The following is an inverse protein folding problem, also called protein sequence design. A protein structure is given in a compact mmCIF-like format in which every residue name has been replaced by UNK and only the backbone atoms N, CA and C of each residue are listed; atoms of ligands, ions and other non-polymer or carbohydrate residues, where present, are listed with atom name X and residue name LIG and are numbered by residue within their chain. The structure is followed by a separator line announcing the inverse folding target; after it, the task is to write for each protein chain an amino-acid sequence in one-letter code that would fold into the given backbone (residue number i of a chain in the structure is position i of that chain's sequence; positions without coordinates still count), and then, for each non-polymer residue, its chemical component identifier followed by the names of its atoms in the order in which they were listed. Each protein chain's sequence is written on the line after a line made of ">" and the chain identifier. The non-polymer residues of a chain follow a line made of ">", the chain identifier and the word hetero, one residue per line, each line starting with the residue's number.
data_IF_853893651987
#
_entry.id   IF_853893651987
#
_cell.length_a   1.000
_cell.length_b   1.000
_cell.length_c   1.000
_cell.angle_alpha   90.00
_cell.angle_beta   90.00
_cell.angle_gamma   90.00
#
_symmetry.space_group_name_H-M   'P 1'
#
loop_
_entity.id
_entity.type
_entity.pdbx_description
1 polymer ?
#
# COMPACT_ATOMS: atom_id res chain seq x y z
N UNK A 1 -5.02 -7.73 16.41
CA UNK A 1 -4.13 -6.30 16.03
C UNK A 1 -4.62 -5.26 17.30
N UNK A 2 -5.65 -5.09 17.74
CA UNK A 2 -5.59 -4.11 19.34
C UNK A 2 -4.86 -4.84 20.27
N UNK A 3 -4.44 -5.83 20.62
CA UNK A 3 -4.18 -6.28 21.47
C UNK A 3 -2.68 -6.35 21.19
N UNK A 4 -2.38 -6.31 20.63
CA UNK A 4 -0.41 -5.86 20.09
C UNK A 4 -0.47 -4.10 20.39
N UNK A 5 -2.24 -3.81 19.64
CA UNK A 5 -1.22 -2.05 20.16
C UNK A 5 -1.23 -1.91 21.23
N UNK A 6 -2.17 -2.06 21.94
CA UNK A 6 -1.90 -2.22 23.90
C UNK A 6 -1.22 -2.56 24.35
N UNK A 7 -0.54 -3.69 23.89
CA UNK A 7 0.90 -4.49 24.83
C UNK A 7 1.51 -3.21 24.47
N UNK A 8 2.20 -2.77 23.27
CA UNK A 8 2.94 -1.53 22.84
C UNK A 8 2.80 -0.48 23.55
N UNK A 9 1.69 -0.06 24.01
CA UNK A 9 1.45 1.12 24.38
C UNK A 9 1.83 0.51 25.80
N UNK A 10 1.47 -0.50 26.64
CA UNK A 10 1.72 -0.43 28.13
C UNK A 10 3.13 -0.34 28.16
N UNK A 11 4.38 -0.60 27.16
CA UNK A 11 5.69 -1.05 27.16
C UNK A 11 6.42 0.16 26.65
N UNK A 12 5.54 0.77 25.91
CA UNK A 12 7.00 1.95 25.39
C UNK A 12 5.91 3.58 24.89
N UNK A 13 4.35 3.37 26.24
CA UNK A 13 3.76 4.88 26.80
C UNK A 13 2.97 4.99 25.60
N UNK A 14 2.50 6.35 25.41
CA UNK A 14 1.03 6.20 24.75
C UNK A 14 1.29 7.32 22.87
N UNK A 15 2.49 7.66 22.72
CA UNK A 15 2.96 7.97 21.63
C UNK A 15 3.29 6.71 21.03
N UNK A 16 2.43 5.97 20.67
CA UNK A 16 1.89 4.72 19.06
C UNK A 16 1.22 5.19 18.41
N UNK A 17 1.69 4.55 17.03
CA UNK A 17 0.82 4.40 15.90
C UNK A 17 0.69 3.23 15.21
N UNK A 18 -0.77 2.98 14.89
CA UNK A 18 -1.23 2.28 13.86
C UNK A 18 -0.77 2.94 12.75
N UNK A 19 -0.29 1.68 11.64
CA UNK A 19 0.32 2.07 10.65
C UNK A 19 -0.51 0.89 9.67
N UNK A 20 -1.19 1.43 8.26
CA UNK A 20 -2.22 0.47 7.29
C UNK A 20 -2.14 1.01 5.88
N UNK A 21 -2.73 0.25 5.11
CA UNK A 21 -2.52 0.78 3.50
C UNK A 21 -3.72 1.47 3.73
N UNK A 22 -5.07 1.19 3.36
CA UNK A 22 -6.21 1.93 3.15
C UNK A 22 -6.94 2.94 4.62
N UNK A 23 -7.30 3.89 3.65
CA UNK A 23 -8.29 5.07 4.66
C UNK A 23 -9.42 4.22 5.71
N UNK A 24 -10.14 3.29 4.84
CA UNK A 24 -11.01 2.53 5.03
C UNK A 24 -10.76 1.33 6.80
N UNK A 25 -9.28 1.14 6.52
CA UNK A 25 -8.60 0.41 7.81
C UNK A 25 -8.31 1.05 8.81
N UNK A 26 -8.00 2.55 7.81
CA UNK A 26 -7.65 3.51 9.67
C UNK A 26 -8.93 4.01 10.04
N UNK A 27 -9.72 4.27 9.60
CA UNK A 27 -10.92 4.47 9.85
C UNK A 27 -11.30 3.32 10.95
N UNK A 28 -11.57 1.99 10.63
CA UNK A 28 -11.61 0.84 11.87
C UNK A 28 -11.01 0.96 12.90
N UNK A 29 -10.06 0.83 12.24
CA UNK A 29 -8.95 0.88 13.72
C UNK A 29 -9.14 2.01 14.80
N UNK A 30 -9.39 3.17 14.15
CA UNK A 30 -9.31 4.30 14.70
C UNK A 30 -10.81 4.17 15.95
N UNK A 31 -11.78 3.77 15.52
CA UNK A 31 -13.26 3.47 15.80
C UNK A 31 -12.76 1.98 17.22
N UNK A 32 -11.86 1.40 16.72
CA UNK A 32 -11.37 0.27 17.68
C UNK A 32 -10.85 0.72 19.06
N UNK A 33 -9.36 1.33 18.56
CA UNK A 33 -8.93 2.32 19.25
C UNK A 33 -9.81 2.82 20.25
N UNK A 34 -10.28 3.58 20.13
CA UNK A 34 -11.44 4.50 20.80
C UNK A 34 -11.86 3.25 22.09
N UNK A 35 -12.72 2.00 21.34
CA UNK A 35 -13.35 1.25 22.19
C UNK A 35 -12.49 0.54 23.17
N UNK A 36 -11.30 0.35 22.92
CA UNK A 36 -10.18 0.16 23.80
C UNK A 36 -9.79 1.16 25.12
N UNK A 37 -9.58 2.26 24.51
CA UNK A 37 -9.19 3.32 25.51
C UNK A 37 -10.48 3.50 26.45
N UNK A 38 -11.44 3.64 26.13
CA UNK A 38 -12.80 3.72 26.49
C UNK A 38 -13.16 2.54 27.54
N UNK A 39 -12.78 1.43 27.46
CA UNK A 39 -12.73 -0.23 28.33
C UNK A 39 -11.51 0.34 29.37
N UNK A 40 -10.32 0.99 28.92
CA UNK A 40 -9.56 1.29 29.89
C UNK A 40 -9.51 2.48 30.62
N UNK A 41 -10.99 3.15 30.52
CA UNK A 41 -10.82 4.29 31.21
C UNK A 41 -10.03 5.49 30.82
N UNK A 42 -8.87 5.45 29.54
CA UNK A 42 -7.83 6.12 29.42
C UNK A 42 -9.26 7.37 28.22
N UNK A 43 -10.03 6.99 27.70
CA UNK A 43 -10.72 8.23 26.86
C UNK A 43 -12.23 8.64 27.66
N UNK A 44 -12.84 9.25 27.99
CA UNK A 44 -14.15 9.91 28.62
C UNK A 44 -15.45 9.50 27.37
N UNK A 45 -16.46 9.81 28.18
CA UNK A 45 -17.87 9.36 27.36
C UNK A 45 -17.75 10.31 26.11
N UNK A 46 -18.28 9.93 24.66
CA UNK A 46 -18.87 10.89 23.42
C UNK A 46 -19.54 11.53 23.72
N UNK A 47 -18.75 13.27 24.35
CA UNK A 47 -19.99 14.52 24.28
C UNK A 47 -20.61 15.06 23.21
N UNK A 48 -19.66 14.70 22.36
CA UNK A 48 -20.49 15.71 20.80
C UNK A 48 -20.04 14.99 19.70
N UNK A 49 -21.13 14.92 18.60
CA UNK A 49 -20.60 14.04 17.56
C UNK A 49 -20.81 15.29 16.13
N UNK A 50 -19.68 15.66 15.84
CA UNK A 50 -19.62 17.07 15.28
C UNK A 50 -18.91 16.51 13.34
N UNK A 51 -19.69 17.16 12.61
CA UNK A 51 -19.55 16.97 10.47
C UNK A 51 -18.23 17.22 10.61
N UNK A 52 -17.58 16.59 10.02
CA UNK A 52 -15.90 16.65 9.36
C UNK A 52 -16.36 16.01 8.04
N UNK A 53 -14.91 16.42 7.49
CA UNK A 53 -14.56 15.93 6.10
C UNK A 53 -13.29 14.87 6.10
N UNK A 54 -13.92 13.54 5.64
CA UNK A 54 -12.91 12.49 5.26
C UNK A 54 -11.64 12.73 4.11
N UNK A 55 -10.72 12.20 3.55
CA UNK A 55 -9.91 12.17 2.76
C UNK A 55 -10.57 12.83 1.19
N UNK A 56 -11.86 12.23 1.37
CA UNK A 56 -12.53 12.09 0.21
C UNK A 56 -13.60 13.53 -0.29
N UNK A 57 -13.49 14.49 0.65
CA UNK A 57 -13.93 15.50 0.63
C UNK A 57 -15.87 14.84 1.46
N UNK A 58 -15.46 13.46 1.82
CA UNK A 58 -17.07 13.08 2.17
C UNK A 58 -17.50 13.71 3.66
N UNK A 59 -18.46 14.45 3.66
CA UNK A 59 -19.09 14.60 5.13
C UNK A 59 -19.20 13.22 5.70
N UNK A 60 -18.63 12.86 6.69
CA UNK A 60 -18.21 12.15 8.06
C UNK A 60 -18.54 12.59 9.28
N UNK A 61 -19.59 11.89 9.97
CA UNK A 61 -19.51 12.22 11.61
C UNK A 61 -18.42 11.69 12.39
N UNK A 62 -18.27 12.78 13.31
CA UNK A 62 -16.69 12.68 13.87
C UNK A 62 -17.34 12.82 15.72
N UNK A 63 -16.97 11.59 16.17
CA UNK A 63 -17.58 11.77 17.62
C UNK A 63 -16.32 11.82 18.31
N UNK A 64 -16.31 13.07 19.40
CA UNK A 64 -15.16 13.20 20.05
C UNK A 64 -15.76 13.04 21.45
N UNK A 65 -14.50 13.15 22.58
CA UNK A 65 -14.47 12.77 24.07
C UNK A 65 -13.12 13.42 24.49
N UNK A 66 -12.97 13.63 25.52
CA UNK A 66 -11.65 14.30 26.50
C UNK A 66 -10.60 13.08 26.13
N UNK A 67 -9.47 13.65 25.76
CA UNK A 67 -8.72 12.37 25.49
C UNK A 67 -8.40 11.96 24.44
N UNK A 68 -9.32 12.47 23.44
CA UNK A 68 -9.17 12.09 22.04
C UNK A 68 -7.83 12.52 20.85
N UNK A 69 -7.18 11.77 20.44
CA UNK A 69 -6.43 12.40 19.73
C UNK A 69 -6.62 12.36 18.13
N UNK A 70 -6.38 13.73 17.99
CA UNK A 70 -6.91 14.16 16.33
C UNK A 70 -5.70 14.84 15.55
N UNK A 71 -6.11 14.38 14.24
CA UNK A 71 -5.23 14.65 12.78
C UNK A 71 -5.74 16.03 12.59
N UNK A 72 -5.22 17.03 11.56
CA UNK A 72 -4.90 17.99 10.89
C UNK A 72 -5.53 17.17 9.40
N UNK A 73 -6.11 16.93 8.53
CA UNK A 73 -6.25 16.60 6.73
C UNK A 73 -5.85 17.92 6.50
N UNK A 74 -6.13 19.30 6.34
CA UNK A 74 -6.06 20.45 6.01
C UNK A 74 -4.68 21.44 6.33
N UNK A 75 -4.08 22.16 5.51
CA UNK A 75 -3.55 23.25 6.07
C UNK A 75 -4.33 24.55 6.28
N UNK A 76 -3.99 24.88 7.89
CA UNK A 76 -4.97 25.87 8.47
C UNK A 76 -3.90 27.37 9.12
N UNK A 77 -3.57 27.74 7.55
CA UNK A 77 -2.55 29.07 7.89
C UNK A 77 -2.43 29.93 9.14
N UNK A 78 -4.03 30.39 9.01
CA UNK A 78 -4.79 31.15 10.42
C UNK A 78 -4.88 30.84 11.49
N UNK A 79 -4.52 29.60 11.69
CA UNK A 79 -4.33 28.80 13.00
C UNK A 79 -2.63 28.44 12.94
N UNK A 80 -2.03 28.55 12.43
CA UNK A 80 -0.50 27.86 12.06
C UNK A 80 -0.32 26.54 11.83
N UNK A 81 -1.51 26.05 11.52
CA UNK A 81 -1.65 24.20 11.32
C UNK A 81 -1.23 24.14 10.07
N UNK A 82 -0.48 22.86 10.12
CA UNK A 82 -0.21 22.37 8.72
C UNK A 82 -1.09 21.03 8.77
N UNK A 83 -1.15 20.46 7.57
CA UNK A 83 -1.95 18.98 6.91
C UNK A 83 -0.71 17.56 7.90
N UNK A 84 -1.32 16.92 8.73
CA UNK A 84 -0.46 16.03 9.53
C UNK A 84 -0.34 16.77 10.93
N UNK A 85 -0.38 17.96 11.18
CA UNK A 85 -0.29 18.14 13.10
C UNK A 85 -1.48 17.22 13.79
N UNK A 86 -1.10 17.70 14.72
CA UNK A 86 -1.95 16.49 15.48
C UNK A 86 -2.18 17.48 16.96
N UNK A 87 -3.02 16.66 17.69
CA UNK A 87 -3.77 17.37 19.00
C UNK A 87 -4.36 16.42 19.87
N UNK A 88 -4.67 16.58 21.01
CA UNK A 88 -5.44 15.97 22.00
C UNK A 88 -6.16 16.84 22.71
N UNK A 89 -7.74 16.40 22.29
CA UNK A 89 -8.62 17.08 23.14
C UNK A 89 -8.43 16.86 24.55
N UNK A 90 -7.97 18.28 25.21
CA UNK A 90 -8.54 18.57 26.31
C UNK A 90 -9.44 18.88 27.21
N UNK A 91 -10.35 19.36 26.66
CA UNK A 91 -11.73 20.56 27.09
C UNK A 91 -12.68 20.20 26.10
N UNK A 92 -13.94 20.05 26.18
CA UNK A 92 -14.85 20.29 25.04
C UNK A 92 -16.40 20.99 25.41
N UNK A 93 -16.24 22.17 25.20
CA UNK A 93 -17.91 22.76 25.45
C UNK A 93 -18.73 23.03 24.51
N UNK A 94 -20.02 22.63 24.81
CA UNK A 94 -21.00 23.15 23.59
C UNK A 94 -21.65 24.47 24.01
N UNK A 95 -21.64 25.45 23.60
CA UNK A 95 -22.34 26.96 23.94
C UNK A 95 -23.64 26.82 23.34
N UNK A 96 -24.41 27.20 24.13
CA UNK A 96 -25.79 27.62 24.03
C UNK A 96 -26.32 27.50 22.86
N UNK A 97 -25.72 28.07 22.00
CA UNK A 97 -25.94 28.71 20.16
C UNK A 97 -25.64 26.82 19.42
N UNK A 98 -25.14 26.07 20.37
CA UNK A 98 -24.84 24.96 19.61
C UNK A 98 -23.19 24.73 18.95
N UNK A 99 -22.89 25.66 19.26
CA UNK A 99 -21.42 25.39 18.52
C UNK A 99 -20.46 25.02 18.98
N UNK A 100 -19.65 23.89 18.94
CA UNK A 100 -18.77 23.28 19.70
C UNK A 100 -17.44 23.65 19.98
N UNK A 101 -16.96 23.88 21.03
CA UNK A 101 -15.51 24.62 21.13
C UNK A 101 -14.52 23.86 21.87
N UNK A 102 -13.61 23.86 21.28
CA UNK A 102 -12.31 22.38 21.90
C UNK A 102 -10.93 23.96 22.44
N UNK A 103 -11.18 22.66 23.59
CA UNK A 103 -9.07 23.65 23.93
C UNK A 103 -8.60 22.13 23.29
N UNK A 104 -7.11 22.15 22.62
CA UNK A 104 -6.43 21.15 22.10
C UNK A 104 -5.26 21.48 22.56
N UNK A 105 -4.58 20.72 22.98
CA UNK A 105 -3.01 20.51 23.19
C UNK A 105 -2.38 19.94 22.01
N UNK A 106 -1.71 20.34 21.50
CA UNK A 106 -0.93 20.77 20.07
C UNK A 106 0.60 19.38 20.40
N UNK A 107 1.06 18.63 19.84
CA UNK A 107 2.45 17.79 20.08
C UNK A 107 3.53 18.74 19.96
N UNK A 108 3.37 19.85 19.49
CA UNK A 108 4.67 21.02 19.70
C UNK A 108 4.97 22.07 20.73
N UNK A 109 3.47 21.22 21.98
CA UNK A 109 3.63 21.82 23.34
C UNK A 109 2.64 23.03 23.40
N UNK A 110 1.55 23.48 22.18
CA UNK A 110 1.13 24.65 22.16
C UNK A 110 -0.52 24.11 22.65
N UNK A 111 -1.25 25.62 23.03
CA UNK A 111 -2.36 24.87 23.40
C UNK A 111 -2.93 26.26 22.50
N UNK A 112 -4.64 24.89 21.62
CA UNK A 112 -4.76 26.05 20.63
C UNK A 112 -6.58 25.99 20.93
N UNK A 113 -7.51 26.71 21.43
CA UNK A 113 -8.82 27.07 21.87
C UNK A 113 -9.65 28.00 20.72
N UNK A 114 -10.03 27.06 20.41
CA UNK A 114 -11.01 27.37 18.49
C UNK A 114 -12.01 26.39 18.89
N UNK A 115 -13.45 27.23 17.67
CA UNK A 115 -14.63 26.71 17.94
C UNK A 115 -14.42 25.62 16.64
N UNK A 116 -15.15 24.98 16.51
CA UNK A 116 -15.41 23.59 15.78
C UNK A 116 -15.52 24.52 14.33
N UNK A 117 -15.91 25.04 13.69
CA UNK A 117 -16.16 25.40 12.59
C UNK A 117 -15.06 25.82 12.04
N UNK A 118 -14.14 26.70 12.89
CA UNK A 118 -12.88 27.38 12.38
C UNK A 118 -11.85 26.69 12.84
N UNK A 119 -12.16 25.46 12.47
CA UNK A 119 -10.70 24.13 12.22
C UNK A 119 -10.82 23.73 10.68
N UNK A 120 -11.58 24.34 9.93
CA UNK A 120 -12.30 24.39 8.22
C UNK A 120 -10.87 25.67 7.67
N UNK A 121 -10.55 25.63 6.75
CA UNK A 121 -10.40 26.79 5.66
C UNK A 121 -10.75 27.97 5.46
N UNK A 122 -10.65 29.13 5.70
CA UNK A 122 -11.37 30.34 5.89
C UNK A 122 -11.93 30.44 4.53
N UNK A 123 -13.02 30.65 3.95
CA UNK A 123 -14.02 30.40 3.06
C UNK A 123 -13.43 31.65 1.65
N UNK A 124 -12.75 31.44 0.62
CA UNK A 124 -12.46 32.71 -0.46
C UNK A 124 -13.32 32.71 -1.14
N UNK A 125 -14.02 34.38 -1.65
CA UNK A 125 -14.59 34.65 -2.46
C UNK A 125 -15.90 34.51 -2.36
N UNK A 126 -16.51 34.46 -1.37
CA UNK A 126 -18.23 34.28 -0.51
C UNK A 126 -18.75 32.94 -0.31
N UNK A 127 -17.47 32.04 -0.32
CA UNK A 127 -18.27 30.40 -0.38
C UNK A 127 -18.17 30.24 0.75
N UNK A 128 -19.61 29.05 1.30
CA UNK A 128 -19.60 28.57 2.36
C UNK A 128 -18.54 27.85 2.91
N UNK A 129 -18.39 28.15 4.48
CA UNK A 129 -17.65 27.32 5.04
C UNK A 129 -17.60 25.96 4.42
N UNK A 130 -16.20 25.45 4.77
CA UNK A 130 -16.44 23.88 4.61
C UNK A 130 -16.17 23.19 6.20
N UNK A 131 -16.65 21.92 5.95
CA UNK A 131 -16.69 21.44 7.07
C UNK A 131 -15.32 21.30 7.90
N UNK A 132 -14.53 20.48 8.80
CA UNK A 132 -12.75 20.50 9.27
C UNK A 132 -12.71 19.32 8.73
N UNK A 133 -11.54 19.02 7.89
CA UNK A 133 -11.53 18.12 7.53
C UNK A 133 -10.03 17.49 8.78
N UNK A 134 -10.57 16.58 9.54
CA UNK A 134 -10.22 16.33 10.75
C UNK A 134 -10.94 14.64 10.94
N UNK A 135 -9.59 14.00 11.13
CA UNK A 135 -10.05 12.46 11.89
C UNK A 135 -9.24 12.15 13.43
N UNK A 136 -9.83 10.83 13.96
CA UNK A 136 -8.80 10.48 14.67
C UNK A 136 -7.50 10.08 14.22
N UNK A 137 -6.43 9.90 15.13
CA UNK A 137 -4.80 10.08 15.44
C UNK A 137 -4.66 8.65 15.51
N UNK A 138 -5.33 7.54 16.11
CA UNK A 138 -4.52 6.29 16.61
C UNK A 138 -4.08 5.71 15.54
N UNK A 139 -4.64 5.84 14.29
CA UNK A 139 -4.15 4.53 13.06
C UNK A 139 -4.40 5.55 12.15
N UNK A 140 -3.84 5.71 10.87
CA UNK A 140 -3.33 5.87 9.79
C UNK A 140 -2.56 5.01 8.44
N UNK A 141 -2.84 5.46 7.11
CA UNK A 141 -2.35 5.29 6.04
C UNK A 141 -0.52 5.43 6.04
N UNK A 142 0.09 4.69 5.84
CA UNK A 142 1.43 4.58 5.25
C UNK A 142 1.87 6.01 5.12
N UNK A 143 1.12 6.72 3.80
CA UNK A 143 1.92 8.11 3.50
C UNK A 143 1.50 9.14 4.52
N UNK A 144 0.07 9.21 5.36
CA UNK A 144 -0.25 10.23 6.62
C UNK A 144 0.59 9.84 7.79
N UNK A 145 1.13 8.81 7.82
CA UNK A 145 2.05 8.46 9.01
C UNK A 145 3.76 9.11 8.42
N UNK A 146 3.94 9.04 7.13
CA UNK A 146 5.04 9.97 6.56
C UNK A 146 5.63 10.96 7.42
N UNK A 147 7.13 10.93 7.90
CA UNK A 147 7.92 11.96 8.46
C UNK A 147 7.08 12.42 9.92
N UNK A 148 6.04 11.40 10.39
CA UNK A 148 5.95 11.15 12.10
C UNK A 148 7.04 10.06 12.40
N UNK A 149 7.82 10.07 14.13
CA UNK A 149 8.35 9.43 14.40
C UNK A 149 7.52 9.47 16.08
N UNK A 150 7.33 8.20 16.10
CA UNK A 150 6.58 7.87 17.40
C UNK A 150 7.24 6.56 18.05
N UNK A 151 6.97 6.66 19.33
CA UNK A 151 7.52 5.63 20.51
C UNK A 151 8.09 4.42 19.90
N UNK A 152 6.69 3.71 19.60
CA UNK A 152 6.13 2.41 18.37
C UNK A 152 5.73 2.54 17.63
N UNK A 153 5.86 1.63 16.95
CA UNK A 153 4.63 1.64 15.73
C UNK A 153 4.04 -0.07 15.59
N UNK A 154 2.85 -0.02 15.30
CA UNK A 154 2.09 -1.24 14.70
C UNK A 154 1.41 -1.35 13.73
N UNK A 155 2.03 -2.00 12.58
CA UNK A 155 1.69 -1.98 11.02
C UNK A 155 0.87 -3.28 11.11
N UNK A 156 -0.30 -2.81 10.28
CA UNK A 156 -1.70 -3.56 10.32
C UNK A 156 -1.43 -3.99 8.38
N UNK A 157 -1.35 -5.01 8.12
CA UNK A 157 -1.22 -5.60 6.85
C UNK A 157 -2.98 -6.51 6.57
N UNK A 158 -3.79 -5.55 6.53
CA UNK A 158 -5.03 -6.14 6.05
C UNK A 158 -5.44 -6.10 4.36
N UNK A 159 -4.21 -5.57 3.79
CA UNK A 159 -4.84 -5.55 2.36
C UNK A 159 -3.24 -5.74 1.76
N UNK A 160 -3.21 -6.38 0.37
CA UNK A 160 -1.67 -6.04 -0.44
C UNK A 160 -0.68 -4.79 -0.69
N UNK A 161 0.07 -5.27 0.13
CA UNK A 161 1.06 -3.96 0.38
C UNK A 161 1.95 -4.10 -0.15
N UNK A 162 3.57 -3.05 -0.84
CA UNK A 162 4.49 -2.99 -1.15
C UNK A 162 5.30 -2.84 -0.30
N UNK A 163 6.84 -2.88 -0.75
CA UNK A 163 8.11 -2.28 -0.29
C UNK A 163 8.17 -0.78 0.53
N UNK A 164 7.19 -0.23 -0.14
CA UNK A 164 7.36 1.92 0.36
C UNK A 164 6.67 1.32 1.84
N UNK A 165 5.32 1.27 1.18
CA UNK A 165 4.22 1.37 2.69
C UNK A 165 5.03 0.53 4.19
N UNK A 166 5.75 -0.84 3.52
CA UNK A 166 5.79 -1.52 4.83
C UNK A 166 7.74 -0.85 5.12
N UNK A 167 8.32 -0.07 4.57
CA UNK A 167 9.66 0.73 4.80
C UNK A 167 9.24 1.96 5.73
N UNK A 168 7.99 2.30 5.10
CA UNK A 168 7.21 3.64 6.09
C UNK A 168 6.82 3.03 7.08
N UNK A 169 6.14 2.04 7.37
CA UNK A 169 5.67 1.51 8.35
C UNK A 169 6.33 1.08 9.59
N UNK A 170 7.16 0.41 8.94
CA UNK A 170 8.35 -0.36 9.92
C UNK A 170 9.79 0.61 10.36
N UNK A 171 10.04 2.22 10.22
CA UNK A 171 10.20 3.06 9.85
C UNK A 171 10.16 4.32 10.74
N UNK A 172 8.97 4.55 11.43
CA UNK A 172 8.21 5.29 11.95
C UNK A 172 8.29 5.28 13.54
N UNK A 173 9.04 4.15 14.34
CA UNK A 173 9.44 4.03 15.58
C UNK A 173 10.96 4.53 16.22
N UNK A 174 10.95 4.69 17.38
CA UNK A 174 11.41 4.79 18.38
C UNK A 174 12.45 3.32 18.86
N UNK A 175 11.54 3.27 19.27
CA UNK A 175 11.94 1.57 19.88
C UNK A 175 11.84 0.36 19.56
N UNK A 176 10.57 0.08 18.70
CA UNK A 176 9.91 -0.95 18.33
C UNK A 176 8.79 -1.20 17.41
N UNK A 177 8.76 -1.59 15.82
CA UNK A 177 8.03 -1.77 15.40
C UNK A 177 7.37 -4.02 15.12
N UNK A 178 5.96 -3.68 15.16
CA UNK A 178 5.52 -5.52 15.45
C UNK A 178 4.49 -5.07 13.67
N UNK A 179 4.82 -6.18 13.29
CA UNK A 179 3.74 -6.51 12.25
C UNK A 179 2.77 -7.21 12.31
N UNK A 180 1.58 -7.16 12.06
CA UNK A 180 0.43 -7.99 12.43
C UNK A 180 -0.59 -8.19 10.65
N UNK A 181 -0.35 -9.03 10.66
CA UNK A 181 -0.88 -9.28 9.17
C UNK A 181 -2.46 -10.40 9.39
N UNK A 182 -3.10 -9.69 8.36
CA UNK A 182 -4.25 -10.52 8.28
C UNK A 182 -4.08 -11.96 7.20
N UNK A 183 -4.22 -13.10 8.12
CA UNK A 183 -3.78 -14.20 7.43
C UNK A 183 -4.50 -14.88 6.92
N UNK A 184 -5.99 -15.42 7.30
CA UNK A 184 -7.30 -15.06 6.18
C UNK A 184 -7.21 -14.84 5.13
N UNK A 185 -6.46 -13.66 4.47
CA UNK A 185 -6.57 -13.25 3.27
C UNK A 185 -5.48 -14.14 2.37
N UNK A 186 -4.44 -14.16 3.22
CA UNK A 186 -2.91 -14.65 2.57
C UNK A 186 -3.33 -16.72 2.51
N UNK A 187 -3.51 -16.86 3.42
CA UNK A 187 -4.79 -17.88 3.18
C UNK A 187 -5.32 -18.11 2.23
N UNK A 188 -6.20 -17.68 1.78
CA UNK A 188 -7.17 -17.94 0.50
C UNK A 188 -6.49 -17.57 -0.42
N UNK A 189 -5.63 -16.51 -0.83
CA UNK A 189 -4.78 -16.58 -2.20
C UNK A 189 -3.62 -17.82 -2.22
N UNK A 190 -3.28 -18.35 -0.99
CA UNK A 190 -2.21 -19.38 -1.39
C UNK A 190 -3.35 -20.84 -1.69
N UNK A 191 -4.37 -20.94 -1.09
CA UNK A 191 -5.56 -21.88 -1.33
C UNK A 191 -5.70 -22.19 -3.17
N UNK A 192 -6.19 -20.84 -3.51
CA UNK A 192 -6.27 -20.13 -5.02
C UNK A 192 -5.23 -21.05 -5.89
N UNK A 193 -4.21 -21.65 -5.09
CA UNK A 193 -3.00 -21.85 -6.36
C UNK A 193 -2.42 -23.12 -5.71
N UNK A 194 -3.51 -24.06 -4.86
CA UNK A 194 -2.97 -25.36 -4.33
C UNK A 194 -3.69 -26.36 -5.16
N UNK A 195 -3.21 -27.49 -5.74
CA UNK A 195 -4.02 -28.67 -6.16
C UNK A 195 -5.13 -28.78 -5.74
N UNK A 196 -5.26 -29.07 -3.90
CA UNK A 196 -6.25 -29.42 -3.05
C UNK A 196 -6.56 -28.00 -2.87
N UNK A 197 -7.84 -26.71 -2.99
CA UNK A 197 -8.26 -25.40 -2.36
C UNK A 197 -8.97 -26.12 -1.10
N UNK A 198 -9.22 -27.10 -0.61
CA UNK A 198 -9.64 -27.46 0.82
C UNK A 198 -8.61 -27.13 1.91
N UNK A 199 -7.31 -27.68 1.89
CA UNK A 199 -6.53 -27.64 2.43
C UNK A 199 -6.32 -26.38 2.92
N UNK A 200 -5.86 -26.12 4.18
CA UNK A 200 -5.35 -24.55 4.98
C UNK A 200 -3.63 -24.52 4.03
N UNK A 201 -3.59 -22.82 4.24
CA UNK A 201 -2.40 -22.66 3.52
C UNK A 201 -1.38 -23.15 4.90
N UNK A 202 0.25 -23.58 4.59
CA UNK A 202 1.23 -23.61 5.98
C UNK A 202 1.48 -21.95 6.15
N UNK A 203 2.15 -21.72 7.30
CA UNK A 203 2.38 -20.73 7.53
C UNK A 203 3.95 -20.58 6.70
N UNK A 204 4.50 -21.40 6.55
CA UNK A 204 5.42 -21.16 5.35
C UNK A 204 4.75 -20.85 3.71
N UNK A 205 3.82 -21.07 3.73
CA UNK A 205 3.54 -20.78 2.22
C UNK A 205 2.68 -19.33 2.59
N UNK A 206 1.98 -19.12 3.49
CA UNK A 206 1.74 -17.43 3.79
C UNK A 206 2.92 -16.83 3.97
N UNK A 207 3.80 -17.09 4.76
CA UNK A 207 4.95 -16.35 4.85
C UNK A 207 5.90 -15.67 3.74
N UNK A 208 6.06 -16.48 2.94
CA UNK A 208 6.35 -16.74 1.40
C UNK A 208 5.56 -15.39 1.08
N UNK A 209 4.39 -15.65 0.68
CA UNK A 209 3.39 -15.26 -0.16
C UNK A 209 3.58 -13.28 0.85
N UNK A 210 3.76 -13.42 1.55
CA UNK A 210 3.77 -11.84 2.53
C UNK A 210 5.16 -11.61 2.10
N UNK A 211 5.92 -12.13 2.21
CA UNK A 211 7.39 -11.43 1.62
C UNK A 211 7.35 -11.17 -0.09
N UNK A 212 6.69 -11.65 -0.83
CA UNK A 212 6.27 -11.50 -2.34
C UNK A 212 5.83 -10.25 -2.15
N UNK A 213 4.44 -10.36 -1.45
CA UNK A 213 4.01 -8.90 -1.81
C UNK A 213 4.73 -7.52 -0.97
N UNK A 214 5.73 -7.81 0.15
CA UNK A 214 6.31 -7.13 0.60
C UNK A 214 7.65 -6.45 -0.48
N UNK A 215 7.93 -7.50 -1.29
CA UNK A 215 8.91 -7.35 -2.01
C UNK A 215 8.14 -6.24 -3.42
N UNK A 216 7.31 -6.38 -3.55
CA UNK A 216 6.58 -5.62 -4.71
C UNK A 216 6.63 -4.27 -4.89
N UNK A 217 7.31 -3.65 -5.86
CA UNK A 217 7.04 -2.55 -5.83
C UNK A 217 6.47 -1.91 -6.76
N UNK A 218 4.98 -1.06 -6.45
CA UNK A 218 4.45 -0.15 -7.54
C UNK A 218 4.60 1.38 -7.20
N UNK A 219 5.12 1.84 -8.31
CA UNK A 219 5.22 3.28 -8.52
C UNK A 219 3.88 3.78 -8.77
N UNK A 220 3.86 4.65 -8.25
CA UNK A 220 2.55 5.65 -8.58
C UNK A 220 2.62 5.81 -10.03
N UNK A 221 2.14 5.97 -11.03
CA UNK A 221 2.06 5.69 -12.26
C UNK A 221 2.27 7.43 -12.84
N UNK A 222 3.47 7.64 -12.91
CA UNK A 222 3.86 9.20 -13.47
C UNK A 222 3.27 10.00 -14.34
N UNK A 223 3.01 11.05 -14.77
CA UNK A 223 2.67 11.12 -16.28
C UNK A 223 3.88 10.53 -17.25
N UNK A 224 4.76 11.52 -16.92
CA UNK A 224 6.08 10.76 -17.89
C UNK A 224 5.90 8.72 -18.21
N UNK A 225 5.13 8.29 -16.93
CA UNK A 225 5.01 6.51 -17.91
C UNK A 225 3.70 6.62 -18.76
N UNK A 226 2.98 7.93 -19.00
CA UNK A 226 2.29 7.55 -20.07
C UNK A 226 2.40 8.55 -21.37
N UNK A 227 3.61 8.96 -21.61
CA UNK A 227 4.71 9.64 -22.50
C UNK A 227 4.81 8.74 -23.34
N UNK A 228 4.95 8.50 -24.69
CA UNK A 228 5.58 7.28 -25.54
C UNK A 228 7.05 7.73 -25.58
N UNK A 229 7.48 9.23 -25.89
CA UNK A 229 8.98 9.26 -25.65
C UNK A 229 9.01 10.36 -24.20
N UNK A 230 9.45 9.75 -23.36
CA UNK A 230 10.03 10.73 -21.95
C UNK A 230 10.90 11.39 -22.03
N UNK A 231 11.81 11.19 -22.75
CA UNK A 231 12.85 12.23 -23.42
C UNK A 231 11.96 13.35 -23.72
N UNK A 232 11.45 13.55 -24.73
CA UNK A 232 10.64 14.50 -25.23
C UNK A 232 9.97 15.19 -24.29
N UNK A 233 8.80 14.21 -23.45
CA UNK A 233 8.32 14.85 -22.68
C UNK A 233 9.00 15.79 -21.26
N UNK A 234 10.25 15.26 -20.96
CA UNK A 234 10.91 16.17 -19.73
C UNK A 234 11.65 17.70 -20.31
N UNK A 235 12.35 17.50 -22.04
CA UNK A 235 12.21 18.16 -22.87
C UNK A 235 11.17 19.28 -22.90
N UNK A 236 10.12 19.15 -23.54
CA UNK A 236 9.20 20.48 -23.91
C UNK A 236 7.80 20.13 -23.23
N UNK A 237 7.67 18.98 -22.85
CA UNK A 237 6.23 18.98 -22.37
C UNK A 237 5.65 18.35 -23.19
N UNK A 238 5.61 17.47 -24.21
CA UNK A 238 4.64 17.09 -24.89
C UNK A 238 4.41 15.42 -24.56
N UNK A 239 3.11 15.94 -24.60
CA UNK A 239 2.66 14.04 -24.33
C UNK A 239 1.90 13.53 -25.26
N UNK A 240 2.49 13.06 -26.11
CA UNK A 240 2.07 11.89 -26.97
C UNK A 240 2.04 10.49 -26.09
N UNK A 241 0.28 10.71 -25.90
CA UNK A 241 0.17 9.22 -25.34
C UNK A 241 0.09 8.02 -25.91
N UNK A 242 1.06 7.11 -25.48
CA UNK A 242 1.40 5.79 -25.91
C UNK A 242 -0.15 4.70 -26.24
N UNK A 243 -0.40 4.74 -27.48
CA UNK A 243 -1.28 4.27 -28.21
C UNK A 243 -1.22 2.50 -27.21
N UNK A 244 -2.18 2.48 -26.66
CA UNK A 244 -2.14 1.38 -25.98
C UNK A 244 -2.01 0.14 -26.86
N UNK A 245 -0.93 -0.56 -27.10
CA UNK A 245 -0.59 -1.78 -27.63
C UNK A 245 -1.72 -2.76 -27.07
N UNK A 246 -2.37 -3.00 -27.74
CA UNK A 246 -3.82 -4.59 -26.73
C UNK A 246 -3.01 -4.69 -25.84
N UNK A 247 -4.06 -4.44 -24.79
CA UNK A 247 -3.68 -5.53 -23.23
C UNK A 247 -4.22 -6.63 -23.54
N UNK A 248 -2.65 -7.51 -22.96
CA UNK A 248 -3.06 -8.75 -23.33
C UNK A 248 -1.96 -9.58 -23.75
N UNK A 249 -1.21 -10.40 -22.67
CA UNK A 249 -0.29 -11.34 -22.32
C UNK A 249 -1.22 -12.59 -23.14
N UNK A 250 -0.41 -12.64 -24.54
CA UNK A 250 -1.73 -13.65 -25.45
C UNK A 250 -1.28 -15.34 -24.33
N UNK A 251 -2.12 -15.75 -23.41
CA UNK A 251 -1.66 -16.43 -22.37
C UNK A 251 -1.53 -17.68 -22.74
N UNK A 252 -2.00 -18.18 -24.28
CA UNK A 252 -1.88 -19.04 -25.06
C UNK A 252 -0.20 -19.26 -25.65
N UNK A 253 -0.15 -18.19 -25.88
CA UNK A 253 1.91 -18.36 -26.51
C UNK A 253 2.59 -17.93 -24.63
N UNK A 254 2.33 -17.96 -24.03
CA UNK A 254 2.92 -17.75 -22.55
C UNK A 254 2.90 -19.27 -21.80
N UNK A 255 1.79 -20.14 -22.38
CA UNK A 255 1.47 -21.38 -22.04
C UNK A 255 2.12 -22.12 -23.18
N UNK A 256 2.56 -21.78 -24.10
CA UNK A 256 3.34 -22.44 -25.04
C UNK A 256 4.69 -22.10 -24.78
N UNK A 257 5.05 -21.37 -24.40
CA UNK A 257 6.75 -21.02 -23.68
C UNK A 257 6.78 -21.64 -23.05
N UNK A 258 6.40 -21.54 -21.88
CA UNK A 258 5.97 -22.62 -20.58
C UNK A 258 6.54 -24.05 -20.88
N UNK A 259 5.65 -24.40 -21.67
CA UNK A 259 5.36 -26.41 -22.03
C UNK A 259 6.52 -26.38 -22.42
N UNK A 260 7.20 -25.72 -23.57
CA UNK A 260 8.41 -25.52 -24.68
C UNK A 260 9.73 -26.13 -23.58
N UNK A 261 9.88 -24.86 -22.97
CA UNK A 261 10.73 -24.81 -21.79
C UNK A 261 10.88 -26.17 -21.03
N UNK A 262 9.80 -26.53 -20.61
CA UNK A 262 9.76 -27.72 -20.04
C UNK A 262 9.90 -28.63 -20.45
N UNK A 263 9.58 -29.02 -21.73
CA UNK A 263 10.22 -30.47 -22.89
C UNK A 263 11.74 -30.06 -22.91
N UNK A 264 12.30 -29.06 -22.93
CA UNK A 264 13.58 -28.70 -23.54
C UNK A 264 14.47 -29.25 -22.09
N UNK A 265 13.90 -29.01 -20.83
CA UNK A 265 14.46 -28.87 -19.12
C UNK A 265 14.73 -30.21 -18.73
N UNK A 266 13.75 -31.31 -19.07
CA UNK A 266 13.38 -32.29 -19.33
C UNK A 266 14.39 -33.20 -20.60
N UNK A 267 14.18 -33.21 -21.66
CA UNK A 267 15.51 -33.14 -22.24
C UNK A 267 16.49 -32.83 -22.34
N UNK A 268 17.01 -31.99 -21.63
CA UNK A 268 18.62 -31.70 -21.29
C UNK A 268 18.85 -32.56 -19.52
N UNK A 269 17.96 -33.16 -19.07
CA UNK A 269 17.87 -33.55 -17.83
C UNK A 269 18.06 -32.59 -16.62
N UNK A 270 17.83 -31.79 -16.63
CA UNK A 270 17.91 -31.13 -16.01
C UNK A 270 16.62 -30.99 -14.16
N UNK A 271 15.86 -31.81 -14.61
CA UNK A 271 14.89 -32.31 -13.90
C UNK A 271 15.48 -32.04 -12.22
N UNK A 272 16.83 -32.03 -11.73
CA UNK A 272 16.91 -31.69 -10.29
C UNK A 272 17.51 -30.58 -9.98
N UNK A 273 17.32 -29.73 -10.83
CA UNK A 273 17.61 -27.92 -10.65
C UNK A 273 16.79 -27.28 -10.46
N UNK A 274 16.32 -27.49 -9.25
CA UNK A 274 14.95 -26.70 -8.84
C UNK A 274 15.39 -25.23 -8.90
N UNK A 275 15.69 -24.54 -10.24
CA UNK A 275 16.02 -23.10 -10.07
C UNK A 275 14.43 -22.67 -10.18
N UNK A 276 14.30 -21.94 -8.81
CA UNK A 276 12.97 -21.17 -9.10
C UNK A 276 12.38 -20.25 -9.80
N UNK A 277 11.17 -20.61 -10.99
CA UNK A 277 10.62 -19.71 -12.44
C UNK A 277 11.19 -17.95 -12.60
N UNK A 278 11.12 -17.91 -11.28
CA UNK A 278 11.17 -16.31 -10.92
C UNK A 278 13.02 -15.54 -11.17
N UNK A 279 13.65 -16.97 -10.77
CA UNK A 279 14.79 -16.56 -10.90
C UNK A 279 15.67 -16.65 -12.35
N UNK A 280 15.35 -17.12 -13.32
CA UNK A 280 15.20 -17.30 -14.90
C UNK A 280 14.31 -15.54 -14.93
N UNK A 281 13.08 -15.55 -14.83
CA UNK A 281 12.56 -14.58 -15.13
C UNK A 281 13.33 -13.27 -14.66
N UNK A 282 14.07 -13.38 -13.51
CA UNK A 282 14.72 -12.15 -13.11
C UNK A 282 15.78 -11.50 -13.98
N UNK A 283 16.67 -13.12 -14.42
CA UNK A 283 17.84 -13.11 -14.96
C UNK A 283 17.94 -12.52 -16.16
N UNK A 284 16.22 -13.01 -16.79
CA UNK A 284 16.45 -13.19 -18.21
C UNK A 284 15.54 -11.94 -18.72
N UNK A 285 14.49 -11.76 -17.81
CA UNK A 285 13.13 -11.01 -18.06
C UNK A 285 13.25 -9.51 -18.47
N UNK A 286 14.43 -9.04 -18.00
CA UNK A 286 15.16 -7.43 -18.60
C UNK A 286 16.26 -7.81 -19.61
N UNK A 287 16.38 -8.50 -20.13
CA UNK A 287 17.11 -8.83 -22.04
C UNK A 287 16.38 -9.71 -22.94
N UNK A 288 15.41 -10.30 -22.46
CA UNK A 288 14.40 -10.96 -23.34
C UNK A 288 13.10 -10.00 -23.85
N UNK A 289 13.06 -8.66 -22.99
CA UNK A 289 11.83 -7.95 -24.08
C UNK A 289 13.03 -6.73 -24.84
N UNK A 290 14.16 -6.52 -25.41
CA UNK A 290 15.34 -6.01 -25.68
C UNK A 290 16.15 -6.94 -26.67
N UNK A 291 15.85 -8.33 -26.36
CA UNK A 291 17.12 -9.39 -27.80
C UNK A 291 16.00 -9.64 -29.01
N UNK A 292 17.05 -8.64 -30.00
CA UNK A 292 16.46 -8.83 -31.69
C UNK A 292 16.18 -10.86 -31.86
N UNK A 293 15.46 -10.98 -32.27
CA UNK A 293 15.15 -12.50 -32.45
C UNK A 293 16.58 -13.48 -33.25
N UNK A 294 17.09 -12.77 -34.02
CA UNK A 294 18.28 -13.15 -34.40
C UNK A 294 19.32 -14.35 -33.41
N UNK A 295 19.65 -13.12 -32.41
CA UNK A 295 20.33 -13.47 -31.06
C UNK A 295 19.74 -14.40 -29.81
N UNK A 296 18.64 -14.39 -30.20
CA UNK A 296 17.80 -15.69 -29.54
C UNK A 296 17.97 -16.99 -30.04
N UNK A 297 18.24 -16.61 -31.47
CA UNK A 297 18.05 -18.19 -32.48
C UNK A 297 19.57 -18.57 -32.31
N UNK A 298 20.69 -17.46 -32.43
CA UNK A 298 22.12 -17.85 -32.26
C UNK A 298 22.30 -18.64 -30.89
N UNK A 299 21.61 -18.08 -29.73
CA UNK A 299 22.35 -18.91 -28.49
C UNK A 299 21.65 -20.13 -28.57
N UNK A 300 20.33 -20.20 -29.29
CA UNK A 300 20.04 -21.49 -28.87
C UNK A 300 20.51 -22.58 -30.03
N UNK A 301 21.03 -22.53 -31.25
CA UNK A 301 22.35 -23.28 -32.55
C UNK A 301 23.22 -23.54 -31.71
N UNK A 302 23.96 -22.65 -30.92
CA UNK A 302 25.18 -22.51 -30.34
C UNK A 302 24.92 -23.28 -28.99
N UNK A 303 23.88 -23.68 -28.19
CA UNK A 303 23.23 -24.61 -27.23
C UNK A 303 23.33 -25.72 -28.15
N UNK A 304 22.74 -26.11 -28.87
CA UNK A 304 22.35 -27.39 -29.82
C UNK A 304 23.46 -27.84 -30.25
N UNK A 305 24.26 -26.95 -30.77
CA UNK A 305 25.35 -27.28 -31.63
C UNK A 305 26.53 -27.80 -30.13
N UNK A 306 26.38 -27.37 -29.09
CA UNK A 306 27.72 -27.68 -27.82
C UNK A 306 27.25 -29.29 -27.13
N UNK A 307 25.54 -29.88 -27.46
CA UNK A 307 25.20 -30.81 -26.89
C UNK A 307 24.90 -32.12 -27.71
N UNK A 308 25.36 -32.01 -29.40
CA UNK A 308 25.52 -32.86 -29.73
C UNK A 308 24.03 -33.85 -30.66
N UNK A 309 22.97 -33.19 -30.31
CA UNK A 309 21.70 -33.84 -31.07
C UNK A 309 21.29 -32.73 -31.11
N UNK A 310 20.03 -33.29 -32.27
CA UNK A 310 19.15 -32.69 -33.35
C UNK A 310 18.56 -32.11 -33.28
N UNK A 311 18.03 -31.00 -33.65
CA UNK A 311 16.45 -30.07 -33.36
C UNK A 311 15.45 -30.62 -32.91
N UNK A 312 14.85 -30.11 -31.87
CA UNK A 312 13.66 -30.89 -31.52
C UNK A 312 11.93 -30.55 -32.42
N UNK A 313 12.11 -29.74 -33.10
CA UNK A 313 11.35 -28.45 -33.61
C UNK A 313 10.48 -29.51 -34.88
N UNK A 314 8.96 -30.02 -34.51
CA UNK A 314 8.47 -31.01 -35.43
C UNK A 314 8.77 -30.31 -36.50
N UNK A 315 8.56 -31.11 -37.46
CA UNK A 315 8.58 -30.59 -39.34
C UNK A 315 7.43 -29.72 -40.18
N UNK A 316 6.45 -29.67 -39.03
CA UNK A 316 5.07 -28.70 -39.39
C UNK A 316 4.90 -27.46 -39.62
N UNK A 317 6.16 -26.80 -38.45
CA UNK A 317 6.51 -25.02 -38.99
C UNK A 317 7.22 -24.94 -40.02
N UNK A 318 7.80 -25.99 -41.06
CA UNK A 318 9.13 -25.77 -41.86
C UNK A 318 8.23 -24.92 -42.83
N UNK A 319 6.86 -25.42 -43.25
CA UNK A 319 5.65 -24.97 -44.33
C UNK A 319 5.07 -23.97 -44.53
N UNK A 320 5.05 -23.11 -43.45
CA UNK A 320 4.82 -21.79 -43.57
C UNK A 320 5.46 -20.65 -44.00
N UNK A 321 6.29 -20.94 -44.27
CA UNK A 321 7.18 -19.57 -44.78
C UNK A 321 8.36 -19.74 -46.15
N UNK A 322 7.28 -20.07 -46.94
CA UNK A 322 7.19 -20.36 -48.42
C UNK A 322 6.00 -20.77 -49.10
N UNK A 323 5.62 -19.51 -49.56
CA UNK A 323 4.65 -19.06 -50.22
C UNK A 323 4.16 -17.66 -50.37
N UNK A 324 3.84 -16.99 -51.26
CA UNK A 324 4.04 -15.06 -51.34
C UNK A 324 2.85 -14.69 -51.09
#
# INVERSE_FOLDING_TARGET
>A
MLAVWSEQRAAHGEDLLIVTRRNADASALNIQARAVLRAEGRLGPDLVTLPARDRDDRPVPLALAVGDGLRFGENLPHLGLRNGNRARVEALTVEPDGEARLRLALEDGGTLEVAWPDLAQQPRFGRKRSQPRIMHAYAGTAYAAQGRTSSATVMYVGAVTDAREIYVGLTRHRHEARVVVERDRLDALCRQRQEDARMPATDAMVLERLFREARTYSEKANVVDHAADRIAFVRDGSLETRELIGQGVDVRRLMRATRLLRVTMAWLGVEQLIVPAWQLVDAYGRRLTQAPAQATRALVDELASRFSRPDPLPERERSHQIER
#
